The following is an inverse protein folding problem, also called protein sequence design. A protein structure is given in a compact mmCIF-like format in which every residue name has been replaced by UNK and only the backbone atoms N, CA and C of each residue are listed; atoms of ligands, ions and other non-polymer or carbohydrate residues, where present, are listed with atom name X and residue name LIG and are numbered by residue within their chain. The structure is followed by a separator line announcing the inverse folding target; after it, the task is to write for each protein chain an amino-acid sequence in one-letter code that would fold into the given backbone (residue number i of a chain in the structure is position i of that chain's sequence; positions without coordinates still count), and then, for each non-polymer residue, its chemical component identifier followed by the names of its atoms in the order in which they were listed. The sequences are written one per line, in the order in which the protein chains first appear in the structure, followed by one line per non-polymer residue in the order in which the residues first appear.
data_IF_390263278055
#
_entry.id   IF_390263278055
#
_cell.length_a   1.000
_cell.length_b   1.000
_cell.length_c   1.000
_cell.angle_alpha   90.00
_cell.angle_beta   90.00
_cell.angle_gamma   90.00
#
_symmetry.space_group_name_H-M   'P 1'
#
loop_
_entity.id
_entity.type
_entity.pdbx_description
1 polymer ?
#
# COMPACT_ATOMS: atom_id res chain seq x y z
N UNK A 1 -37.13 26.74 -45.09
CA UNK A 1 -36.14 28.24 -44.97
C UNK A 1 -35.39 28.25 -43.29
N UNK A 2 -34.66 27.27 -42.71
CA UNK A 2 -33.79 27.10 -41.62
C UNK A 2 -32.87 26.53 -41.41
N UNK A 3 -31.23 26.74 -41.21
CA UNK A 3 -30.41 25.70 -41.81
C UNK A 3 -29.73 24.95 -40.34
N UNK A 4 -28.71 24.30 -40.77
CA UNK A 4 -27.93 23.45 -39.69
C UNK A 4 -27.74 24.46 -38.28
N UNK A 5 -27.11 23.56 -37.14
CA UNK A 5 -26.08 23.59 -36.84
C UNK A 5 -25.88 21.49 -36.11
N UNK A 6 -24.57 20.77 -37.42
CA UNK A 6 -24.37 19.95 -36.83
C UNK A 6 -23.54 20.67 -35.55
N UNK A 7 -23.46 20.23 -34.12
CA UNK A 7 -22.55 20.13 -32.93
C UNK A 7 -22.09 18.93 -33.42
N UNK A 8 -20.98 19.28 -33.41
CA UNK A 8 -19.61 18.39 -33.40
C UNK A 8 -19.07 18.01 -32.09
N UNK A 9 -19.55 17.27 -31.56
CA UNK A 9 -19.35 17.20 -30.32
C UNK A 9 -18.19 16.36 -30.42
N UNK A 10 -16.72 16.84 -30.21
CA UNK A 10 -14.97 16.31 -29.85
C UNK A 10 -15.35 15.63 -28.89
N UNK A 11 -15.74 14.45 -28.98
CA UNK A 11 -15.10 13.06 -27.89
C UNK A 11 -13.43 13.70 -28.10
N UNK A 12 -13.51 14.71 -26.67
CA UNK A 12 -11.85 14.46 -25.93
C UNK A 12 -11.95 12.99 -25.42
N UNK A 13 -11.19 12.06 -26.09
CA UNK A 13 -11.36 11.12 -25.02
C UNK A 13 -10.52 11.20 -24.44
N UNK A 14 -11.02 11.73 -22.76
CA UNK A 14 -10.05 12.31 -21.49
C UNK A 14 -9.20 11.11 -21.32
N UNK A 15 -8.05 10.96 -21.56
CA UNK A 15 -7.04 9.81 -21.40
C UNK A 15 -7.60 9.36 -19.40
N UNK A 16 -7.65 8.72 -18.61
CA UNK A 16 -8.22 8.08 -17.91
C UNK A 16 -6.56 8.20 -17.14
N UNK A 17 -5.92 9.30 -16.82
CA UNK A 17 -4.79 8.83 -16.19
C UNK A 17 -4.67 8.44 -14.85
N UNK A 18 -4.63 7.58 -14.48
CA UNK A 18 -4.66 6.57 -13.41
C UNK A 18 -3.02 7.21 -12.76
N UNK A 19 -3.15 7.79 -11.43
CA UNK A 19 -2.09 8.52 -10.90
C UNK A 19 -0.87 7.10 -9.65
N UNK A 20 0.07 7.07 -9.68
CA UNK A 20 0.65 6.63 -8.83
C UNK A 20 0.44 7.09 -7.49
N UNK A 21 0.49 6.69 -6.20
CA UNK A 21 0.29 7.39 -4.77
C UNK A 21 1.19 7.91 -4.31
N UNK A 22 0.90 9.79 -4.07
CA UNK A 22 1.51 10.72 -2.94
C UNK A 22 0.44 11.02 -2.16
N UNK A 23 1.02 9.90 -1.11
CA UNK A 23 -0.16 10.09 0.08
C UNK A 23 0.49 11.48 1.06
N UNK A 24 -0.35 11.86 1.44
CA UNK A 24 -0.07 13.37 2.12
C UNK A 24 -0.80 13.37 4.00
N UNK A 25 -1.08 14.23 4.35
CA UNK A 25 -1.30 14.09 5.54
C UNK A 25 -2.69 15.11 5.05
N UNK A 26 -4.12 14.78 5.25
CA UNK A 26 -5.28 15.23 5.39
C UNK A 26 -5.34 17.14 5.33
N UNK A 27 -4.72 17.23 6.16
CA UNK A 27 -4.83 18.78 6.45
C UNK A 27 -3.99 19.32 5.03
N UNK A 28 -3.09 19.26 4.20
CA UNK A 28 -2.30 19.16 3.39
C UNK A 28 -3.50 19.04 2.28
N UNK A 29 -4.54 18.51 1.80
CA UNK A 29 -5.29 18.77 0.94
C UNK A 29 -6.35 19.71 0.87
N UNK A 30 -6.50 19.75 -0.73
CA UNK A 30 -7.39 20.79 -1.37
C UNK A 30 -8.57 20.66 -0.91
N UNK A 31 -9.64 21.49 -1.22
CA UNK A 31 -11.11 21.74 -0.75
C UNK A 31 -11.60 20.25 -1.86
N UNK A 32 -11.45 20.26 -3.48
CA UNK A 32 -11.64 19.27 -4.33
C UNK A 32 -11.21 17.50 -3.85
N UNK A 33 -9.73 17.49 -3.52
CA UNK A 33 -9.40 15.94 -2.67
C UNK A 33 -10.33 15.68 -1.91
N UNK A 34 -10.69 16.69 -1.00
CA UNK A 34 -11.17 16.29 0.36
C UNK A 34 -12.54 16.06 -0.10
N UNK A 35 -13.01 16.43 -0.89
CA UNK A 35 -14.64 16.35 -1.77
C UNK A 35 -15.08 15.12 -2.72
N UNK A 36 -13.61 15.18 -3.54
CA UNK A 36 -13.77 13.89 -4.08
C UNK A 36 -13.01 12.39 -3.48
N UNK A 37 -12.49 12.23 -2.20
CA UNK A 37 -12.34 11.46 -1.62
C UNK A 37 -13.82 10.87 -0.55
N UNK A 38 -14.24 11.66 -0.43
CA UNK A 38 -16.15 11.66 0.13
C UNK A 38 -16.53 10.84 -0.86
N UNK A 39 -16.67 11.75 -2.07
CA UNK A 39 -17.49 10.88 -3.34
C UNK A 39 -17.31 9.50 -3.29
N UNK A 40 -15.65 9.56 -3.39
CA UNK A 40 -15.20 7.97 -3.69
C UNK A 40 -15.61 6.98 -2.50
N UNK A 41 -15.69 7.32 -1.43
CA UNK A 41 -15.93 6.13 -0.41
C UNK A 41 -17.01 6.44 -0.55
N UNK A 42 -18.66 7.00 -1.07
CA UNK A 42 -20.10 6.82 -1.08
C UNK A 42 -19.60 6.13 -2.41
N UNK A 43 -19.46 6.09 -3.43
CA UNK A 43 -19.10 5.35 -4.78
C UNK A 43 -18.83 4.08 -4.12
N UNK A 44 -18.15 3.61 -3.84
CA UNK A 44 -17.29 2.37 -3.29
C UNK A 44 -18.48 1.48 -2.10
N UNK A 45 -19.16 1.89 -1.80
CA UNK A 45 -20.44 1.99 -0.67
C UNK A 45 -21.40 0.93 -1.25
N UNK A 46 -21.57 2.33 -2.20
CA UNK A 46 -23.19 2.09 -3.46
C UNK A 46 -22.64 1.00 -4.52
N UNK A 47 -21.32 0.49 -5.10
CA UNK A 47 -21.04 0.04 -6.32
C UNK A 47 -20.28 -1.21 -5.73
N UNK A 48 -21.66 -2.56 -5.71
CA UNK A 48 -20.37 -3.15 -4.86
C UNK A 48 -20.07 -3.28 -3.71
N UNK A 49 -20.22 -2.18 -2.81
CA UNK A 49 -20.41 -2.51 -1.51
C UNK A 49 -18.63 -3.06 -0.59
N UNK A 50 -17.94 -2.43 -2.09
CA UNK A 50 -16.32 -2.73 -1.01
C UNK A 50 -15.89 -2.32 0.32
N UNK A 51 -16.40 -1.48 0.87
CA UNK A 51 -16.22 -0.51 2.11
C UNK A 51 -16.81 -2.08 3.41
N UNK A 52 -18.04 -2.42 3.11
CA UNK A 52 -18.40 -3.62 3.84
C UNK A 52 -18.18 -4.98 3.59
N UNK A 53 -17.31 -5.45 2.31
CA UNK A 53 -16.51 -7.04 2.12
C UNK A 53 -14.82 -6.40 2.83
N UNK A 54 -14.52 -5.52 2.49
CA UNK A 54 -13.41 -5.11 3.52
C UNK A 54 -13.28 -4.93 4.99
N UNK A 55 -14.79 -4.98 5.37
CA UNK A 55 -14.62 -4.63 7.02
C UNK A 55 -15.63 -6.17 7.59
N UNK A 56 -16.21 -6.87 6.53
CA UNK A 56 -16.37 -8.80 6.93
C UNK A 56 -14.94 -9.25 6.87
N UNK A 57 -14.08 -9.15 5.42
CA UNK A 57 -12.86 -10.02 5.49
C UNK A 57 -12.39 -9.30 7.04
N UNK A 58 -11.75 -8.19 7.17
CA UNK A 58 -11.33 -7.82 8.26
C UNK A 58 -11.65 -8.37 9.90
N UNK A 59 -12.82 -8.58 9.69
CA UNK A 59 -13.55 -8.83 11.09
C UNK A 59 -13.26 -10.91 11.33
N UNK A 60 -13.80 -11.35 10.07
CA UNK A 60 -13.14 -12.82 9.77
C UNK A 60 -11.72 -13.76 9.61
N UNK A 61 -10.38 -12.85 10.00
CA UNK A 61 -9.47 -12.43 9.94
C UNK A 61 -8.38 -12.49 10.72
N UNK A 62 -9.27 -11.34 11.79
CA UNK A 62 -8.98 -10.44 12.80
C UNK A 62 -8.13 -11.50 13.61
N UNK A 63 -8.11 -12.45 14.41
CA UNK A 63 -7.05 -12.55 15.22
C UNK A 63 -7.70 -14.15 15.76
N UNK A 64 -7.11 -15.42 15.35
CA UNK A 64 -7.63 -16.42 15.35
C UNK A 64 -6.50 -17.90 16.68
N UNK A 65 -6.06 -16.65 17.23
CA UNK A 65 -5.78 -17.60 18.49
C UNK A 65 -6.40 -18.72 18.96
N UNK A 66 -7.22 -19.41 18.71
CA UNK A 66 -8.46 -20.23 19.28
C UNK A 66 -8.69 -21.34 17.97
N UNK A 67 -7.85 -21.33 17.41
CA UNK A 67 -8.39 -22.42 15.96
C UNK A 67 -7.65 -23.54 16.19
N UNK A 68 -8.28 -24.82 15.76
CA UNK A 68 -7.25 -26.04 15.69
C UNK A 68 -6.27 -26.13 14.36
N UNK A 69 -6.38 -24.87 13.33
CA UNK A 69 -5.97 -25.08 12.37
C UNK A 69 -4.45 -24.07 12.03
N UNK A 70 -3.32 -24.85 12.33
CA UNK A 70 -1.91 -23.99 12.49
C UNK A 70 -1.43 -23.54 11.65
N UNK A 71 -2.08 -23.38 10.41
CA UNK A 71 -1.69 -23.23 8.95
C UNK A 71 -2.59 -21.57 8.44
N UNK A 72 -3.57 -21.24 9.52
CA UNK A 72 -4.52 -20.33 9.39
C UNK A 72 -4.04 -19.25 9.97
N UNK A 73 -3.03 -17.88 9.40
CA UNK A 73 -2.60 -17.09 9.52
C UNK A 73 -3.37 -16.21 10.37
N UNK A 74 -2.74 -14.78 10.94
CA UNK A 74 -3.43 -13.58 11.05
C UNK A 74 -3.43 -12.73 10.83
N UNK A 75 -4.02 -11.74 10.85
CA UNK A 75 -4.14 -10.43 9.99
C UNK A 75 -3.53 -9.66 11.60
N UNK A 76 -4.08 -9.60 12.46
CA UNK A 76 -3.70 -9.26 13.71
C UNK A 76 -3.22 -9.70 15.27
N UNK A 77 -2.36 -9.45 15.78
CA UNK A 77 -1.89 -9.90 17.15
C UNK A 77 -0.97 -11.22 16.98
N UNK A 78 -0.47 -11.99 15.70
CA UNK A 78 0.56 -13.26 15.85
C UNK A 78 0.96 -13.59 17.25
N UNK A 79 0.60 -14.49 17.75
CA UNK A 79 1.67 -14.89 18.98
C UNK A 79 3.12 -14.62 19.00
N UNK A 80 4.03 -14.52 20.10
CA UNK A 80 5.41 -14.25 19.96
C UNK A 80 6.20 -15.65 19.86
N UNK A 81 5.47 -16.86 19.79
CA UNK A 81 6.07 -18.66 19.56
C UNK A 81 5.79 -18.43 18.02
N UNK A 82 5.30 -17.29 17.35
CA UNK A 82 4.83 -17.63 15.55
C UNK A 82 5.75 -16.55 14.71
N UNK A 83 6.47 -16.03 15.13
CA UNK A 83 7.25 -14.70 14.65
C UNK A 83 7.23 -14.70 13.33
N UNK A 84 7.18 -15.91 12.45
CA UNK A 84 7.63 -15.85 11.19
C UNK A 84 6.04 -15.98 10.48
N UNK A 85 4.79 -15.34 10.82
CA UNK A 85 4.36 -14.72 10.52
C UNK A 85 3.59 -13.57 10.93
N UNK A 86 3.98 -13.05 11.12
CA UNK A 86 4.04 -11.72 11.45
C UNK A 86 3.94 -11.27 10.00
N UNK A 87 2.07 -10.55 9.28
CA UNK A 87 2.05 -9.62 8.57
C UNK A 87 1.22 -8.52 8.77
N UNK A 88 1.10 -8.14 9.67
CA UNK A 88 0.30 -7.05 10.27
C UNK A 88 0.56 -5.99 9.46
N UNK A 89 1.91 -5.16 9.29
CA UNK A 89 2.55 -4.38 8.80
C UNK A 89 2.51 -4.46 7.29
N UNK A 90 2.76 -5.82 6.60
CA UNK A 90 2.28 -5.72 4.92
C UNK A 90 1.17 -5.89 4.67
N UNK A 91 0.14 -6.65 5.39
CA UNK A 91 -1.27 -6.76 5.32
C UNK A 91 -1.99 -5.49 5.03
N UNK A 92 -1.65 -4.20 5.83
CA UNK A 92 -2.17 -3.12 5.74
C UNK A 92 -1.71 -2.14 4.64
N UNK A 93 -0.29 -2.25 4.58
CA UNK A 93 0.35 -2.07 3.42
C UNK A 93 -0.52 -1.84 2.00
N UNK A 94 -0.84 -3.16 1.55
CA UNK A 94 -1.18 -3.85 0.33
C UNK A 94 -3.02 -3.49 0.41
N UNK A 95 -3.65 -3.35 1.97
CA UNK A 95 -5.01 -2.90 1.95
C UNK A 95 -5.08 -1.32 1.29
N UNK A 96 -3.95 -0.55 1.92
CA UNK A 96 -4.54 0.81 1.51
C UNK A 96 -4.09 0.70 0.49
N UNK A 97 -3.24 0.27 -0.30
CA UNK A 97 -2.92 -0.02 -1.54
C UNK A 97 -4.37 0.10 -2.57
N UNK A 98 -4.82 -1.26 -2.38
CA UNK A 98 -6.30 -1.67 -2.83
C UNK A 98 -7.54 -0.67 -2.83
N UNK A 99 -7.50 -0.39 -1.50
CA UNK A 99 -8.62 0.94 -1.89
C UNK A 99 -7.79 2.26 -2.36
N UNK A 100 -6.76 3.04 -2.50
CA UNK A 100 -6.18 3.45 -3.12
C UNK A 100 -6.11 3.51 -4.66
N UNK A 101 -6.41 2.26 -5.21
CA UNK A 101 -6.62 2.08 -6.84
C UNK A 101 -8.21 1.85 -6.64
N UNK A 102 -9.00 1.03 -5.94
CA UNK A 102 -10.43 1.61 -6.38
C UNK A 102 -10.79 2.92 -6.11
N UNK A 103 -10.53 3.68 -5.30
CA UNK A 103 -10.81 5.19 -5.31
C UNK A 103 -9.96 5.56 -6.69
N UNK A 104 -8.93 5.56 -7.15
CA UNK A 104 -8.41 6.10 -8.20
C UNK A 104 -9.22 5.69 -9.83
N UNK A 105 -10.06 4.55 -9.08
CA UNK A 105 -10.61 4.28 -10.61
C UNK A 105 -11.76 5.05 -10.94
N UNK A 106 -12.15 5.87 -9.71
CA UNK A 106 -13.15 6.87 -9.76
C UNK A 106 -13.29 8.03 -10.19
N UNK A 107 -12.03 8.65 -9.14
CA UNK A 107 -11.01 10.01 -9.25
C UNK A 107 -9.43 9.40 -9.57
N UNK A 108 -9.10 9.56 -10.69
CA UNK A 108 -7.73 9.10 -10.95
C UNK A 108 -6.46 10.21 -9.92
N UNK A 109 -6.67 11.62 -9.52
CA UNK A 109 -5.85 12.40 -9.15
C UNK A 109 -6.12 11.98 -7.45
N UNK A 110 -6.92 11.39 -7.00
CA UNK A 110 -6.79 11.51 -5.57
C UNK A 110 -5.43 10.27 -4.99
N UNK A 111 -5.07 9.92 -3.99
CA UNK A 111 -4.23 9.64 -2.89
C UNK A 111 -5.11 9.56 -1.79
N UNK A 112 -4.79 8.06 -1.15
CA UNK A 112 -5.12 8.40 0.16
C UNK A 112 -4.63 9.13 0.87
N UNK A 113 -5.31 10.03 1.99
CA UNK A 113 -4.53 10.69 2.99
C UNK A 113 -4.03 10.25 4.35
N UNK A 114 -3.19 10.58 4.66
CA UNK A 114 -3.19 9.94 6.58
C UNK A 114 -3.71 11.20 7.65
N UNK A 115 -3.62 10.62 8.04
CA UNK A 115 -4.14 11.36 9.91
C UNK A 115 -3.02 11.08 10.85
N UNK A 116 -2.66 12.25 11.12
CA UNK A 116 -1.12 11.52 11.91
C UNK A 116 -2.01 12.27 13.24
N UNK A 117 -2.30 11.30 13.90
CA UNK A 117 -2.89 11.23 15.28
C UNK A 117 -2.12 11.90 16.56
N UNK A 118 -0.49 11.63 16.78
CA UNK A 118 0.49 12.00 17.56
C UNK A 118 0.12 13.24 17.59
N UNK A 119 -0.40 14.09 16.23
CA UNK A 119 -0.42 15.40 16.04
C UNK A 119 -2.01 16.04 16.38
N UNK A 120 -2.82 15.74 15.66
CA UNK A 120 -4.05 16.03 15.25
C UNK A 120 -4.87 15.30 16.43
N UNK A 121 -5.05 15.61 17.65
CA UNK A 121 -6.15 14.80 18.87
C UNK A 121 -7.04 15.46 19.07
N UNK A 122 -8.02 16.77 18.77
CA UNK A 122 -8.66 17.36 18.82
C UNK A 122 -10.35 16.78 18.37
N UNK A 123 -10.99 16.60 19.50
CA UNK A 123 -12.65 16.11 19.35
C UNK A 123 -13.23 16.97 18.17
N UNK A 124 -12.57 18.21 17.52
CA UNK A 124 -13.07 19.55 17.05
C UNK A 124 -12.17 19.87 15.70
N UNK A 125 -11.89 18.52 15.54
CA UNK A 125 -10.87 18.95 14.31
C UNK A 125 -11.74 19.08 13.43
N UNK A 126 -10.96 19.81 12.13
CA UNK A 126 -11.73 19.59 10.88
C UNK A 126 -11.67 18.04 10.04
N UNK A 127 -10.92 17.19 10.82
CA UNK A 127 -11.07 16.34 10.04
C UNK A 127 -12.45 15.24 10.08
N UNK A 128 -12.90 15.85 11.33
CA UNK A 128 -14.33 15.39 11.91
C UNK A 128 -15.63 16.33 11.21
N UNK A 129 -15.29 17.71 10.77
CA UNK A 129 -16.30 18.12 10.00
C UNK A 129 -17.16 17.72 9.51
N UNK A 130 -18.34 17.74 9.19
CA UNK A 130 -19.45 17.38 8.09
C UNK A 130 -19.33 17.46 6.88
N UNK A 131 -18.73 18.47 6.86
CA UNK A 131 -18.35 18.31 5.09
C UNK A 131 -17.12 16.76 4.70
N UNK A 132 -16.48 16.64 5.84
CA UNK A 132 -15.52 15.59 5.48
C UNK A 132 -15.73 14.43 6.39
N UNK A 133 -14.64 13.61 6.89
CA UNK A 133 -14.85 12.11 7.37
C UNK A 133 -16.65 12.27 8.40
N UNK A 134 -16.65 13.43 9.41
CA UNK A 134 -17.48 14.16 10.04
C UNK A 134 -19.00 13.07 9.70
N UNK A 135 -19.68 13.39 8.19
CA UNK A 135 -21.12 12.56 7.47
C UNK A 135 -20.80 11.26 7.64
N UNK A 136 -19.67 10.64 7.35
CA UNK A 136 -19.89 9.57 8.06
C UNK A 136 -20.58 8.41 9.13
N UNK A 137 -20.29 9.17 10.23
CA UNK A 137 -20.72 8.69 11.70
C UNK A 137 -22.30 8.61 11.57
N UNK A 138 -22.91 9.59 10.66
CA UNK A 138 -24.25 9.69 11.44
C UNK A 138 -25.38 8.57 9.89
N UNK A 139 -24.13 9.01 8.17
CA UNK A 139 -25.09 8.33 7.76
C UNK A 139 -24.21 6.79 7.71
N UNK A 140 -23.65 6.35 8.50
CA UNK A 140 -23.31 4.70 8.27
C UNK A 140 -23.61 4.26 9.28
N UNK A 141 -23.71 4.78 10.78
CA UNK A 141 -24.08 4.31 12.09
C UNK A 141 -22.69 3.75 12.73
N UNK A 142 -21.68 4.55 12.52
CA UNK A 142 -20.42 4.23 13.05
C UNK A 142 -20.07 4.38 14.63
N UNK A 143 -21.43 4.95 15.03
CA UNK A 143 -21.50 5.24 16.61
C UNK A 143 -20.58 5.80 17.15
N UNK A 144 -19.24 6.45 16.57
CA UNK A 144 -18.38 7.66 17.30
C UNK A 144 -18.35 7.63 18.56
N UNK A 145 -17.82 7.69 19.28
CA UNK A 145 -17.57 8.71 20.58
C UNK A 145 -16.37 9.16 20.95
N UNK A 146 -15.66 9.92 20.23
CA UNK A 146 -14.53 10.96 20.00
C UNK A 146 -14.05 10.89 21.51
N UNK A 147 -12.60 10.50 21.69
CA UNK A 147 -12.25 10.30 23.49
C UNK A 147 -12.88 9.83 24.77
N UNK A 148 -13.89 9.16 24.15
CA UNK A 148 -14.37 8.69 25.64
C UNK A 148 -13.96 7.37 26.24
N UNK A 149 -13.27 6.85 25.22
CA UNK A 149 -12.44 5.90 25.41
C UNK A 149 -10.81 5.59 24.44
N UNK A 150 -9.79 5.30 25.51
CA UNK A 150 -8.71 5.28 25.00
C UNK A 150 -8.04 6.13 24.83
N UNK A 151 -6.78 6.87 24.79
CA UNK A 151 -5.93 8.16 24.39
C UNK A 151 -5.33 7.63 22.79
N UNK A 152 -5.09 9.00 22.43
CA UNK A 152 -4.26 9.17 20.66
C UNK A 152 -2.52 9.51 21.55
N UNK A 153 -2.05 8.77 20.58
CA UNK A 153 -0.43 8.17 20.58
C UNK A 153 0.33 9.72 20.96
N UNK A 154 1.56 9.95 22.15
CA UNK A 154 2.12 11.39 21.80
C UNK A 154 3.29 11.60 20.56
N UNK A 155 3.68 12.38 20.15
CA UNK A 155 5.33 12.35 19.44
C UNK A 155 6.07 11.47 20.39
N UNK A 156 6.02 11.43 21.30
CA UNK A 156 6.75 10.82 21.98
C UNK A 156 6.72 9.27 22.15
N UNK A 157 5.34 8.97 22.00
CA UNK A 157 5.24 7.34 21.82
C UNK A 157 5.63 7.05 20.45
N UNK A 158 5.42 7.51 19.58
CA UNK A 158 5.73 7.41 18.00
C UNK A 158 7.14 7.33 18.17
N UNK A 159 8.52 8.41 18.77
CA UNK A 159 9.39 8.11 18.73
C UNK A 159 10.37 7.30 19.47
N UNK A 160 9.30 6.34 20.68
CA UNK A 160 9.89 5.20 21.36
C UNK A 160 9.36 4.14 20.27
N UNK A 161 8.17 3.81 19.81
CA UNK A 161 8.32 2.87 18.74
C UNK A 161 9.56 2.82 17.51
N UNK A 162 9.28 4.15 16.95
CA UNK A 162 10.79 4.04 15.82
C UNK A 162 12.21 3.52 16.14
N UNK A 163 12.24 3.92 17.68
CA UNK A 163 13.57 3.72 18.29
C UNK A 163 13.85 2.05 18.44
N UNK A 164 13.15 0.94 17.88
CA UNK A 164 13.24 -0.28 17.97
C UNK A 164 13.44 -0.91 17.29
N UNK A 165 15.08 -1.46 17.12
CA UNK A 165 15.78 -2.22 15.86
C UNK A 165 15.36 -2.91 15.33
N UNK A 166 14.73 -4.71 16.46
CA UNK A 166 14.37 -5.99 15.91
C UNK A 166 12.59 -5.57 15.59
N UNK A 167 12.71 -5.47 14.23
CA UNK A 167 11.46 -5.71 13.78
C UNK A 167 10.12 -6.54 14.24
N UNK A 168 10.46 -7.42 15.35
CA UNK A 168 9.47 -8.04 15.59
C UNK A 168 8.81 -7.25 16.82
N UNK A 169 9.44 -6.93 17.51
CA UNK A 169 9.21 -6.16 18.68
C UNK A 169 8.81 -4.79 18.24
N UNK A 170 9.07 -4.58 17.38
CA UNK A 170 8.79 -2.89 16.48
C UNK A 170 6.88 -3.32 16.25
N UNK A 171 7.45 -4.00 15.05
CA UNK A 171 5.69 -4.33 14.42
C UNK A 171 4.62 -5.21 15.83
N UNK A 172 4.54 -5.49 16.87
CA UNK A 172 4.00 -5.81 18.27
C UNK A 172 3.77 -5.18 18.77
N UNK A 173 4.78 -3.70 19.41
CA UNK A 173 4.73 -2.76 19.89
C UNK A 173 3.81 -1.44 19.14
N UNK A 174 3.78 -1.38 17.14
CA UNK A 174 3.13 -0.69 16.99
C UNK A 174 2.12 -0.93 16.96
N UNK A 175 1.84 -2.14 16.53
CA UNK A 175 0.26 -3.01 16.38
C UNK A 175 -0.72 -2.40 17.97
N UNK A 176 -0.01 -3.24 18.99
CA UNK A 176 -0.69 -3.10 20.30
C UNK A 176 -0.95 -1.71 20.89
N UNK A 177 0.30 -1.15 20.59
CA UNK A 177 0.71 -0.12 21.33
C UNK A 177 -0.32 1.12 21.27
N UNK A 178 -0.24 2.35 21.58
CA UNK A 178 -0.88 3.37 21.81
C UNK A 178 -0.85 4.07 20.18
N UNK A 179 0.04 3.66 19.46
CA UNK A 179 0.41 4.49 17.93
C UNK A 179 -1.18 3.81 17.35
N UNK A 180 -1.09 2.65 17.08
CA UNK A 180 -2.26 2.40 16.23
C UNK A 180 -3.36 2.24 16.61
N UNK A 181 -3.29 0.94 18.12
CA UNK A 181 -4.84 0.92 18.50
C UNK A 181 -5.09 2.25 19.56
N UNK A 182 -4.26 2.97 19.94
CA UNK A 182 -5.19 4.31 20.50
C UNK A 182 -5.75 5.01 19.40
N UNK A 183 -6.07 5.35 18.29
CA UNK A 183 -6.87 5.85 17.43
C UNK A 183 -7.85 5.02 17.07
N UNK A 184 -7.65 3.66 17.22
CA UNK A 184 -9.32 2.48 17.10
C UNK A 184 -10.05 3.10 18.43
N UNK A 185 -9.27 2.94 19.28
CA UNK A 185 -9.92 3.20 21.03
C UNK A 185 -10.96 4.54 20.99
N UNK A 186 -9.95 5.71 20.70
CA UNK A 186 -10.48 6.65 20.64
C UNK A 186 -11.38 7.74 19.72
N UNK A 187 -10.95 6.92 18.68
CA UNK A 187 -12.52 6.88 17.88
C UNK A 187 -14.09 6.69 17.88
N UNK A 188 -13.54 5.14 18.78
CA UNK A 188 -15.00 4.59 19.66
C UNK A 188 -15.67 3.99 18.28
N UNK A 189 -17.09 3.35 18.95
CA UNK A 189 -17.99 2.89 17.96
C UNK A 189 -17.17 1.84 16.93
N UNK A 190 -17.06 1.94 15.99
CA UNK A 190 -16.93 0.85 15.01
C UNK A 190 -16.08 0.73 15.06
N UNK A 191 -15.14 1.71 14.92
CA UNK A 191 -13.47 1.90 15.39
C UNK A 191 -13.01 0.89 16.01
N UNK A 192 -13.48 0.68 17.35
CA UNK A 192 -12.58 0.04 18.46
C UNK A 192 -12.95 -1.87 17.91
N UNK A 193 -13.25 -2.31 17.14
CA UNK A 193 -13.56 -3.48 16.59
C UNK A 193 -12.80 -4.13 15.83
N UNK A 194 -13.08 -5.66 15.62
CA UNK A 194 -12.60 -5.79 14.31
C UNK A 194 -13.44 -5.07 12.70
N UNK A 195 -14.41 -5.16 12.85
CA UNK A 195 -15.34 -4.64 11.28
C UNK A 195 -15.10 -3.21 11.58
N UNK A 196 -13.72 -2.24 11.92
CA UNK A 196 -13.43 -1.06 11.64
C UNK A 196 -12.88 -0.70 10.54
N UNK A 197 -12.67 -1.44 9.34
CA UNK A 197 -12.80 -0.83 8.14
C UNK A 197 -14.29 -0.41 7.66
N UNK A 198 -15.00 -0.52 8.23
CA UNK A 198 -16.59 0.03 7.70
C UNK A 198 -16.46 1.67 7.98
N UNK A 199 -15.50 1.78 8.83
CA UNK A 199 -15.34 3.45 9.14
C UNK A 199 -14.34 3.96 7.86
N UNK A 200 -14.47 5.14 7.29
CA UNK A 200 -13.22 6.10 6.28
C UNK A 200 -12.35 5.94 7.22
N UNK A 201 -12.29 6.63 8.45
CA UNK A 201 -11.12 7.45 9.10
C UNK A 201 -10.32 5.95 9.54
N UNK A 202 -10.42 4.60 9.13
CA UNK A 202 -9.78 3.04 9.30
C UNK A 202 -8.59 3.99 8.04
N UNK A 203 -9.24 4.09 7.12
CA UNK A 203 -8.00 4.18 5.83
C UNK A 203 -7.16 5.54 6.43
N UNK A 204 -7.61 6.36 6.59
CA UNK A 204 -6.62 7.48 7.09
C UNK A 204 -5.79 7.15 8.39
N UNK A 205 -6.40 6.57 9.25
CA UNK A 205 -5.43 6.33 10.37
C UNK A 205 -4.33 4.90 9.73
N UNK A 206 -4.83 3.91 9.05
CA UNK A 206 -3.95 2.94 8.22
C UNK A 206 -2.84 3.16 7.29
N UNK A 207 -3.42 4.19 6.66
CA UNK A 207 -2.31 5.10 5.74
C UNK A 207 -0.91 6.27 6.48
N UNK A 208 -1.92 5.98 7.85
CA UNK A 208 -0.15 6.69 8.43
C UNK A 208 0.45 5.90 9.23
N UNK A 209 -0.09 4.58 9.96
CA UNK A 209 0.46 3.29 10.08
C UNK A 209 1.55 2.46 8.90
N UNK A 210 0.94 3.19 8.15
CA UNK A 210 1.60 2.52 7.00
C UNK A 210 3.02 3.18 6.37
N UNK A 211 3.04 4.65 6.93
CA UNK A 211 3.59 5.66 6.84
C UNK A 211 4.88 5.50 7.78
N UNK A 212 4.41 5.51 9.14
CA UNK A 212 5.22 5.08 9.94
C UNK A 212 6.04 4.02 9.67
N UNK A 213 5.31 3.15 9.43
CA UNK A 213 6.42 1.73 9.17
C UNK A 213 7.84 2.09 7.74
N UNK A 214 6.76 2.90 6.66
CA UNK A 214 8.40 3.17 5.79
C UNK A 214 8.84 4.11 6.42
N UNK A 215 9.11 5.29 7.32
CA UNK A 215 9.79 5.66 8.05
C UNK A 215 10.85 4.97 8.47
N UNK A 216 10.19 4.08 9.58
CA UNK A 216 10.79 2.86 10.07
C UNK A 216 12.13 2.14 8.93
N UNK A 217 11.55 1.22 7.82
CA UNK A 217 11.90 0.47 6.79
C UNK A 217 13.47 1.59 5.97
N UNK A 218 13.51 2.86 6.19
CA UNK A 218 14.47 3.90 6.21
C UNK A 218 15.66 3.68 7.09
N UNK A 219 15.49 3.74 8.24
CA UNK A 219 16.02 3.87 9.54
C UNK A 219 16.44 2.62 9.76
N UNK A 220 15.98 1.14 9.58
CA UNK A 220 16.15 -0.02 9.96
C UNK A 220 16.34 -1.12 8.91
N UNK A 221 17.37 -0.64 7.92
CA UNK A 221 17.68 -1.24 6.42
C UNK A 221 18.14 -2.50 7.01
N UNK A 222 18.76 -2.76 8.65
CA UNK A 222 19.53 -4.19 8.60
C UNK A 222 18.70 -5.32 9.78
N UNK A 223 17.67 -4.83 9.46
CA UNK A 223 16.46 -5.81 10.62
C UNK A 223 16.43 -7.58 9.70
N UNK A 224 17.54 -8.00 9.92
CA UNK A 224 17.54 -9.88 9.09
C UNK A 224 15.95 -10.39 9.52
N UNK A 225 14.85 -9.90 9.46
CA UNK A 225 13.68 -10.72 9.63
C UNK A 225 12.82 -10.70 7.98
N UNK A 226 12.56 -12.16 8.34
CA UNK A 226 11.67 -12.41 7.03
C UNK A 226 10.44 -12.60 7.45
N UNK A 227 9.46 -12.10 7.07
CA UNK A 227 8.07 -12.90 6.65
C UNK A 227 7.93 -13.96 5.81
N UNK A 228 7.93 -14.93 6.52
CA UNK A 228 8.39 -16.25 5.48
C UNK A 228 6.58 -16.53 5.10
N UNK A 229 5.79 -16.39 5.47
CA UNK A 229 4.00 -16.58 5.69
C UNK A 229 3.25 -15.13 5.13
N UNK A 230 3.25 -15.15 4.03
CA UNK A 230 2.09 -14.94 3.49
C UNK A 230 1.57 -15.88 1.99
N UNK A 231 0.58 -17.26 2.54
CA UNK A 231 -0.09 -17.34 1.31
C UNK A 231 -1.60 -16.85 1.93
N UNK A 232 -1.90 -16.10 1.84
CA UNK A 232 -3.37 -15.60 2.15
C UNK A 232 -4.11 -14.37 0.73
N UNK A 233 -3.48 -14.85 -0.40
CA UNK A 233 -4.57 -14.72 -1.54
C UNK A 233 -4.83 -15.98 -2.02
N UNK A 234 -5.66 -16.68 -1.67
CA UNK A 234 -5.97 -17.80 -2.50
C UNK A 234 -7.02 -17.50 -3.34
N UNK A 235 -7.49 -16.72 -4.19
CA UNK A 235 -8.43 -16.76 -5.00
C UNK A 235 -9.91 -15.76 -4.08
N UNK A 236 -10.28 -15.79 -2.80
CA UNK A 236 -11.18 -15.35 -2.35
C UNK A 236 -12.04 -14.17 -2.14
N UNK A 237 -11.12 -13.36 -2.81
CA UNK A 237 -11.79 -11.82 -2.70
C UNK A 237 -11.03 -11.29 -4.31
N UNK A 238 -12.26 -11.02 -4.67
CA UNK A 238 -12.83 -10.07 -6.11
C UNK A 238 -13.16 -8.81 -6.32
N UNK A 239 -12.13 -7.94 -6.91
CA UNK A 239 -13.15 -6.53 -7.09
C UNK A 239 -13.62 -6.46 -8.55
N UNK A 240 -14.73 -6.76 -8.49
CA UNK A 240 -15.22 -7.13 -9.87
C UNK A 240 -15.11 -8.32 -10.61
N UNK A 241 -15.24 -8.98 -10.00
CA UNK A 241 -14.98 -10.61 -10.05
C UNK A 241 -13.89 -11.24 -10.63
N UNK A 242 -12.89 -9.72 -10.58
CA UNK A 242 -11.15 -9.83 -11.11
C UNK A 242 -10.39 -10.54 -9.72
N UNK A 243 -9.66 -11.66 -9.56
CA UNK A 243 -8.43 -11.90 -8.88
C UNK A 243 -7.03 -11.40 -8.92
N UNK A 244 -7.10 -10.60 -7.72
CA UNK A 244 -5.60 -9.82 -7.69
C UNK A 244 -4.28 -10.74 -7.41
N UNK A 245 -3.21 -10.10 -7.72
CA UNK A 245 -2.54 -11.15 -7.86
C UNK A 245 -1.48 -11.37 -6.06
N UNK A 246 -1.28 -12.46 -6.22
CA UNK A 246 -0.27 -13.00 -4.79
C UNK A 246 0.21 -12.15 -4.71
N UNK A 247 0.78 -11.73 -3.68
CA UNK A 247 1.82 -11.11 -2.76
C UNK A 247 2.63 -11.59 -1.76
N UNK A 248 3.99 -11.64 -2.08
CA UNK A 248 4.84 -11.83 -0.96
C UNK A 248 4.98 -10.12 -0.30
N UNK A 249 4.98 -10.29 1.39
CA UNK A 249 5.45 -9.45 2.10
C UNK A 249 6.91 -8.89 2.11
N UNK A 250 7.61 -9.74 1.92
CA UNK A 250 9.00 -9.21 1.26
C UNK A 250 8.81 -8.48 0.25
N UNK A 251 8.26 -8.49 -0.69
CA UNK A 251 8.27 -8.03 -1.56
C UNK A 251 7.86 -5.92 -1.66
N UNK A 252 6.99 -5.99 -0.64
CA UNK A 252 6.20 -4.86 -0.38
C UNK A 252 6.61 -4.21 0.73
N UNK A 253 7.71 -5.03 1.56
CA UNK A 253 8.44 -3.86 2.60
C UNK A 253 8.93 -2.50 2.61
N UNK A 254 9.68 -2.50 1.46
CA UNK A 254 9.18 -0.72 0.78
C UNK A 254 8.21 -0.65 -0.31
N UNK A 255 7.57 0.38 0.31
CA UNK A 255 6.17 1.03 -0.37
C UNK A 255 6.40 1.47 -2.07
N UNK A 256 7.57 1.64 -2.16
CA UNK A 256 8.39 2.17 -3.23
C UNK A 256 7.51 0.76 -4.33
N UNK A 257 7.79 0.26 -4.17
CA UNK A 257 7.50 -1.65 -4.98
C UNK A 257 6.37 -1.28 -5.61
N UNK A 258 5.45 -0.54 -4.82
CA UNK A 258 3.76 -0.35 -5.36
C UNK A 258 4.26 0.86 -6.03
N UNK A 259 4.73 2.00 -6.10
CA UNK A 259 5.18 3.30 -6.71
C UNK A 259 4.21 4.27 -5.65
N UNK A 260 4.33 3.71 -4.23
CA UNK A 260 3.51 4.65 -3.32
C UNK A 260 4.88 5.54 -2.55
N UNK A 261 4.50 6.89 -2.84
CA UNK A 261 5.63 7.49 -1.76
C UNK A 261 4.69 8.89 -0.79
N UNK A 262 5.70 9.53 0.32
CA UNK A 262 4.75 10.00 1.36
C UNK A 262 5.34 11.41 1.07
N UNK A 263 4.32 12.06 1.35
CA UNK A 263 4.76 13.80 1.47
C UNK A 263 4.44 14.24 2.75
N UNK A 264 5.51 15.12 3.03
CA UNK A 264 4.92 16.33 4.17
C UNK A 264 5.23 17.52 4.12
N UNK A 265 4.99 18.80 4.89
CA UNK A 265 4.73 20.02 4.36
C UNK A 265 5.12 20.10 2.94
N UNK A 266 3.91 19.26 2.33
CA UNK A 266 4.04 20.07 0.58
C UNK A 266 4.79 19.61 -0.13
N UNK A 267 5.55 18.74 0.19
CA UNK A 267 6.77 18.36 -0.70
C UNK A 267 6.77 16.95 -0.61
N UNK A 268 7.07 16.11 -1.35
CA UNK A 268 7.19 14.79 -1.79
C UNK A 268 8.67 14.48 -2.51
N UNK A 269 9.78 14.12 -1.87
CA UNK A 269 11.00 13.36 -2.48
C UNK A 269 10.87 12.00 -2.75
N UNK A 270 10.89 11.91 -4.57
CA UNK A 270 11.08 10.61 -4.90
C UNK A 270 12.91 10.01 -5.63
N UNK A 271 12.96 9.22 -4.71
CA UNK A 271 14.17 8.47 -4.36
C UNK A 271 14.19 6.95 -4.59
N UNK A 272 14.85 6.31 -5.36
CA UNK A 272 15.15 4.49 -4.99
C UNK A 272 14.28 3.84 -5.82
N UNK A 273 13.43 4.62 -7.35
CA UNK A 273 12.24 3.89 -7.83
C UNK A 273 12.89 3.66 -9.37
N UNK A 274 12.05 2.50 -9.73
CA UNK A 274 12.20 2.30 -11.24
C UNK A 274 11.34 2.07 -11.55
N UNK A 275 10.47 2.81 -12.69
CA UNK A 275 9.66 2.66 -13.61
C UNK A 275 9.59 1.31 -13.96
N UNK A 276 8.27 0.68 -13.90
CA UNK A 276 8.11 -0.88 -14.17
C UNK A 276 7.33 -0.62 -15.75
N UNK A 277 6.51 -0.12 -15.32
CA UNK A 277 4.57 -0.06 -16.28
C UNK A 277 3.98 -0.73 -15.46
N UNK A 278 4.12 -1.81 -14.65
CA UNK A 278 3.73 -2.75 -13.26
C UNK A 278 2.08 -2.72 -13.71
N UNK A 279 1.78 -1.77 -12.96
CA UNK A 279 0.30 -1.66 -13.46
C UNK A 279 -0.59 -0.34 -13.78
N UNK A 280 0.63 0.58 -14.97
CA UNK A 280 -0.08 1.19 -15.64
C UNK A 280 1.29 1.51 -16.80
N UNK A 281 0.65 2.18 -18.07
CA UNK A 281 1.61 2.81 -18.96
C UNK A 281 1.30 4.55 -19.50
N UNK A 282 1.68 5.04 -19.45
CA UNK A 282 2.52 5.65 -18.42
C UNK A 282 2.87 5.55 -17.12
N UNK A 283 3.26 5.23 -15.81
CA UNK A 283 3.07 5.36 -14.37
C UNK A 283 3.36 7.13 -14.68
N UNK A 284 1.56 7.80 -14.08
CA UNK A 284 1.99 9.06 -13.90
C UNK A 284 2.07 9.37 -12.19
N UNK A 285 2.72 10.08 -12.05
CA UNK A 285 2.87 10.66 -10.54
C UNK A 285 2.18 12.43 -10.40
N UNK A 286 0.84 12.39 -9.79
CA UNK A 286 0.40 13.59 -9.77
C UNK A 286 0.55 13.96 -7.75
N UNK A 287 0.84 15.52 -7.95
CA UNK A 287 0.87 16.14 -6.62
C UNK A 287 0.46 17.70 -6.89
N UNK A 288 0.14 18.07 -5.90
CA UNK A 288 -0.48 19.66 -5.77
C UNK A 288 0.41 20.75 -5.80
N UNK A 289 1.49 20.06 -5.04
CA UNK A 289 2.44 20.92 -4.37
C UNK A 289 4.26 20.24 -4.94
N UNK A 290 5.04 20.54 -4.03
CA UNK A 290 6.37 20.21 -4.66
C UNK A 290 7.06 18.57 -5.06
N UNK A 291 7.47 18.47 -6.51
CA UNK A 291 7.76 17.15 -6.24
C UNK A 291 9.39 17.11 -6.82
N UNK A 292 10.23 16.37 -5.82
CA UNK A 292 11.63 16.20 -5.83
C UNK A 292 11.70 14.92 -6.67
N UNK A 293 12.70 14.70 -7.58
CA UNK A 293 12.90 13.64 -8.43
C UNK A 293 14.24 14.03 -7.86
N UNK A 294 15.12 12.72 -7.38
CA UNK A 294 16.08 12.65 -7.12
C UNK A 294 17.18 10.76 -7.23
N UNK A 295 17.96 10.80 -6.50
CA UNK A 295 18.68 9.30 -6.19
C UNK A 295 18.12 8.01 -6.52
N UNK A 296 18.85 7.76 -8.11
CA UNK A 296 18.39 6.57 -8.09
C UNK A 296 17.02 6.37 -8.42
N UNK A 297 16.46 7.74 -9.33
CA UNK A 297 14.92 7.07 -10.29
C UNK A 297 14.90 7.07 -10.95
N UNK A 298 15.10 5.69 -11.44
CA UNK A 298 15.42 5.51 -13.05
C UNK A 298 14.01 4.86 -13.87
N UNK A 299 13.97 5.66 -14.89
CA UNK A 299 13.44 4.98 -16.12
C UNK A 299 13.95 4.55 -17.31
N UNK A 300 13.71 2.69 -17.30
CA UNK A 300 14.61 2.64 -17.62
C UNK A 300 13.73 1.78 -19.88
N UNK A 301 14.84 1.88 -20.39
CA UNK A 301 14.22 1.60 -21.97
C UNK A 301 13.11 0.82 -22.36
N UNK A 302 12.09 1.76 -22.90
CA UNK A 302 10.96 1.14 -23.18
C UNK A 302 10.20 1.44 -22.00
N UNK A 303 10.31 1.76 -21.15
CA UNK A 303 9.37 2.43 -20.27
C UNK A 303 8.78 3.74 -20.11
N UNK A 304 7.88 3.87 -19.68
CA UNK A 304 7.65 5.60 -19.84
C UNK A 304 6.37 5.78 -18.01
N UNK A 305 6.78 7.28 -17.70
CA UNK A 305 6.54 7.84 -16.60
C UNK A 305 6.38 9.43 -17.57
N UNK A 306 5.18 9.60 -16.19
CA UNK A 306 4.66 11.16 -16.79
C UNK A 306 5.00 11.79 -14.87
N UNK A 307 4.97 12.84 -14.56
CA UNK A 307 5.47 13.62 -12.98
C UNK A 307 4.65 15.11 -13.43
N UNK A 308 3.28 14.82 -12.90
CA UNK A 308 2.63 16.13 -13.01
C UNK A 308 2.59 16.93 -11.17
N UNK A 309 2.68 18.35 -11.43
CA UNK A 309 2.73 18.80 -10.45
C UNK A 309 1.91 20.38 -10.22
N UNK A 310 0.75 20.51 -9.40
CA UNK A 310 0.33 21.90 -9.37
C UNK A 310 1.53 23.11 -9.05
N UNK A 311 2.61 23.10 -8.87
CA UNK A 311 3.09 23.73 -8.29
C UNK A 311 4.56 23.87 -8.79
N UNK A 312 5.82 22.99 -8.15
CA UNK A 312 6.67 22.67 -8.89
C UNK A 312 7.72 21.34 -8.90
N UNK A 313 8.16 21.23 -9.83
CA UNK A 313 8.83 19.44 -10.03
C UNK A 313 10.70 20.42 -10.35
N UNK A 314 11.11 19.35 -9.61
CA UNK A 314 12.86 19.76 -9.73
C UNK A 314 13.16 17.93 -9.79
N UNK A 315 14.30 17.73 -10.70
CA UNK A 315 15.21 17.01 -11.02
C UNK A 315 16.22 17.29 -10.62
N UNK A 316 17.15 16.47 -9.57
CA UNK A 316 18.38 16.24 -9.13
C UNK A 316 19.06 15.51 -9.47
N UNK A 317 20.66 15.85 -9.30
CA UNK A 317 21.61 14.57 -9.90
C UNK A 317 20.92 13.14 -9.17
N UNK A 318 20.98 12.35 -9.87
CA UNK A 318 20.36 11.31 -9.60
C UNK A 318 19.46 10.46 -10.30
N UNK A 319 18.98 11.55 -10.53
CA UNK A 319 17.36 11.07 -11.41
C UNK A 319 18.35 10.57 -13.15
N UNK A 320 17.65 9.46 -13.50
CA UNK A 320 18.41 8.76 -14.88
C UNK A 320 17.10 7.80 -15.63
N UNK A 321 17.10 8.90 -16.58
CA UNK A 321 16.23 8.08 -17.75
C UNK A 321 16.79 7.82 -19.05
N UNK A 322 16.74 6.37 -19.40
CA UNK A 322 17.64 5.24 -20.34
C UNK A 322 17.18 5.86 -21.54
N UNK A 323 17.88 6.10 -22.65
CA UNK A 323 17.84 5.77 -24.06
C UNK A 323 16.64 4.90 -24.51
N UNK A 324 15.77 5.56 -24.81
CA UNK A 324 14.63 4.65 -25.39
C UNK A 324 13.51 4.52 -24.08
N UNK A 325 13.73 5.44 -23.32
CA UNK A 325 12.54 5.47 -22.39
C UNK A 325 11.53 6.92 -22.82
N UNK A 326 10.16 7.19 -22.44
CA UNK A 326 9.77 8.24 -22.32
C UNK A 326 9.17 8.56 -21.43
N UNK A 327 10.10 10.03 -21.22
CA UNK A 327 9.67 10.98 -19.63
C UNK A 327 8.59 12.19 -20.49
N UNK A 328 7.71 12.28 -19.63
CA UNK A 328 7.06 13.77 -19.57
C UNK A 328 6.74 14.35 -17.87
N UNK A 329 7.05 15.89 -17.84
CA UNK A 329 7.14 16.17 -16.73
C UNK A 329 6.29 17.70 -17.62
N UNK A 330 4.97 17.72 -16.28
CA UNK A 330 4.40 18.94 -16.00
C UNK A 330 4.37 19.72 -15.07
N UNK A 331 4.21 21.01 -15.63
CA UNK A 331 3.45 21.80 -13.78
C UNK A 331 1.89 22.35 -14.48
N UNK A 332 0.97 22.06 -13.90
CA UNK A 332 -0.53 21.82 -14.19
C UNK A 332 -0.95 23.21 -13.47
N UNK A 333 -1.31 24.12 -14.33
CA UNK A 333 -1.65 25.53 -13.97
C UNK A 333 -3.38 25.31 -14.04
N UNK A 334 -4.12 24.23 -14.05
CA UNK A 334 -5.50 24.17 -14.32
C UNK A 334 -6.13 23.55 -13.00
N UNK A 335 -5.70 23.11 -12.14
CA UNK A 335 -6.24 22.66 -10.40
C UNK A 335 -7.60 23.58 -10.02
N UNK A 336 -7.07 24.85 -10.44
CA UNK A 336 -8.52 25.53 -9.88
C UNK A 336 -9.61 25.64 -10.67
N UNK A 337 -9.40 24.71 -11.90
CA UNK A 337 -11.10 24.65 -12.87
C UNK A 337 -12.42 24.97 -11.73
N UNK A 338 -13.42 25.42 -11.83
CA UNK A 338 -14.44 25.79 -11.69
C UNK A 338 -15.48 24.59 -11.84
N UNK A 339 -15.25 23.45 -12.67
CA UNK A 339 -16.31 22.30 -12.50
C UNK A 339 -15.61 21.43 -11.38
N UNK A 340 -15.01 21.43 -10.39
CA UNK A 340 -15.12 20.91 -8.69
C UNK A 340 -16.26 22.07 -8.37
N UNK A 341 -16.21 23.01 -8.56
CA UNK A 341 -16.80 23.67 -7.79
C UNK A 341 -19.06 23.79 -7.84
N UNK A 342 -18.81 23.15 -9.36
CA UNK A 342 -20.13 22.68 -10.14
C UNK A 342 -20.46 21.28 -9.43
N UNK A 343 -19.51 20.45 -9.24
CA UNK A 343 -19.64 19.67 -8.55
C UNK A 343 -20.36 19.09 -7.11
N UNK A 344 -19.76 20.44 -6.51
CA UNK A 344 -20.10 20.88 -5.01
C UNK A 344 -21.28 21.23 -5.02
N UNK A 345 -21.75 21.98 -6.40
CA UNK A 345 -23.26 23.02 -5.93
C UNK A 345 -24.18 22.21 -6.87
N UNK A 346 -24.00 20.44 -7.06
CA UNK A 346 -25.44 19.88 -7.36
C UNK A 346 -25.39 19.27 -5.90
N UNK A 347 -27.02 19.28 -5.52
CA UNK A 347 -27.30 18.74 -4.49
C UNK A 347 -27.22 17.44 -4.46
N UNK A 348 -26.53 16.88 -3.27
CA UNK A 348 -25.98 15.36 -3.01
C UNK A 348 -27.16 14.46 -3.60
N UNK A 349 -26.49 13.60 -4.34
CA UNK A 349 -27.48 12.19 -5.05
C UNK A 349 -28.62 12.23 -3.96
N UNK A 350 -29.39 11.91 -4.27
CA UNK A 350 -30.52 10.89 -3.15
C UNK A 350 -29.64 10.33 -2.54
N UNK A 351 -29.21 9.98 -1.16
CA UNK A 351 -28.61 8.73 -0.59
C UNK A 351 -29.20 7.50 -0.80
N UNK A 352 -28.22 6.74 -1.16
CA UNK A 352 -28.86 5.25 -1.26
C UNK A 352 -28.67 4.62 0.57
N UNK A 353 -29.87 4.39 1.21
CA UNK A 353 -30.12 4.37 2.18
C UNK A 353 -29.41 2.34 2.43
N UNK A 354 -28.73 2.30 2.28
CA UNK A 354 -28.29 0.73 2.50
C UNK A 354 -28.26 0.88 3.76
N UNK A 355 -28.53 0.45 5.15
CA UNK A 355 -28.42 0.03 6.39
C UNK A 355 -27.31 -1.09 5.93
N UNK A 356 -25.86 -1.30 6.47
CA UNK A 356 -25.29 -2.26 6.82
C UNK A 356 -26.08 -3.20 7.09
N UNK A 357 -26.07 -4.74 6.75
CA UNK A 357 -26.26 -5.72 7.84
C UNK A 357 -25.58 -5.94 9.04
N UNK A 358 -26.51 -5.96 9.95
CA UNK A 358 -26.25 -5.91 11.57
C UNK A 358 -25.18 -7.29 11.38
N UNK A 359 -23.83 -7.11 11.68
CA UNK A 359 -22.99 -7.89 12.43
C UNK A 359 -22.96 -8.01 13.66
N UNK A 360 -23.26 -9.40 13.92
CA UNK A 360 -23.68 -9.80 15.15
C UNK A 360 -22.43 -9.78 16.19
N UNK A 361 -21.79 -8.22 16.91
CA UNK A 361 -21.05 -8.30 17.89
C UNK A 361 -20.59 -9.15 18.85
N UNK A 362 -21.52 -10.23 19.11
CA UNK A 362 -21.67 -11.63 20.20
C UNK A 362 -21.76 -13.08 19.50
N UNK A 363 -20.69 -13.73 18.76
CA UNK A 363 -20.41 -14.88 19.00
C UNK A 363 -19.60 -15.44 17.85
N UNK A 364 -18.88 -16.39 17.79
CA UNK A 364 -18.81 -17.59 19.11
C UNK A 364 -17.32 -18.90 18.60
N UNK A 365 -16.09 -18.79 19.26
CA UNK A 365 -16.09 -20.67 18.90
C UNK A 365 -15.72 -21.47 18.16
N UNK A 366 -14.71 -22.05 18.21
CA UNK A 366 -13.94 -23.19 17.66
C UNK A 366 -15.60 -24.24 16.06
N UNK A 367 -14.03 -24.33 15.20
CA UNK A 367 -14.20 -25.91 14.84
C UNK A 367 -13.83 -26.21 13.16
N UNK A 368 -12.21 -26.49 13.44
CA UNK A 368 -12.02 -27.91 12.91
C UNK A 368 -11.46 -28.09 11.30
N UNK A 369 -10.90 -28.79 10.59
CA UNK A 369 -10.18 -29.25 9.47
C UNK A 369 -10.08 -28.78 8.13
N UNK A 370 -8.28 -29.24 7.78
CA UNK A 370 -7.97 -30.12 6.55
C UNK A 370 -7.19 -29.38 5.75
N UNK A 371 -6.00 -29.38 5.55
CA UNK A 371 -5.23 -30.05 4.59
C UNK A 371 -4.82 -29.12 3.26
N UNK A 372 -3.51 -28.88 3.04
CA UNK A 372 -2.13 -29.26 2.40
C UNK A 372 -2.52 -29.01 0.48
N UNK A 373 -1.63 -28.23 0.28
CA UNK A 373 -0.80 -28.22 -0.72
C UNK A 373 1.23 -27.73 -0.89
N UNK A 374 1.68 -28.26 -1.48
CA UNK A 374 2.82 -28.76 -1.74
C UNK A 374 3.31 -27.66 -2.75
N UNK A 375 3.96 -26.58 -2.77
CA UNK A 375 4.88 -26.29 -4.03
C UNK A 375 6.37 -26.19 -3.56
N UNK A 376 7.55 -26.05 -4.48
CA UNK A 376 9.09 -26.35 -4.14
C UNK A 376 9.31 -24.83 -3.46
N UNK A 377 9.30 -25.06 -2.32
CA UNK A 377 9.72 -23.77 -1.33
C UNK A 377 11.34 -23.69 -1.52
N UNK A 378 11.41 -22.28 -2.10
CA UNK A 378 12.63 -21.38 -2.03
C UNK A 378 12.59 -20.28 -1.15
N UNK A 379 13.57 -19.66 -0.78
CA UNK A 379 14.02 -18.34 -0.07
C UNK A 379 14.95 -17.82 -0.31
N UNK A 380 15.02 -16.66 -0.95
CA UNK A 380 16.15 -15.75 -1.29
C UNK A 380 16.17 -14.54 -0.33
N UNK A 381 17.63 -14.23 0.33
CA UNK A 381 17.77 -13.63 1.47
C UNK A 381 19.45 -13.15 1.57
N UNK A 382 19.41 -11.85 2.20
CA UNK A 382 18.64 -10.58 2.45
C UNK A 382 18.03 -9.67 0.84
N UNK A 383 16.67 -9.32 1.40
CA UNK A 383 16.19 -9.05 0.46
C UNK A 383 15.53 -7.91 1.25
N UNK A 384 15.89 -6.27 1.29
CA UNK A 384 16.94 -5.83 0.18
C UNK A 384 18.66 -6.15 0.46
N UNK A 385 19.05 -6.58 -0.55
CA UNK A 385 21.09 -7.41 -0.48
C UNK A 385 21.75 -5.98 -0.30
N UNK A 386 23.05 -5.46 0.27
CA UNK A 386 23.78 -5.06 0.85
C UNK A 386 25.26 -5.34 -0.81
N UNK A 387 25.41 -6.98 -0.65
CA UNK A 387 27.10 -7.12 -0.92
C UNK A 387 26.54 -9.11 -1.56
N UNK A 388 25.45 -10.04 -0.93
CA UNK A 388 25.41 -11.29 -1.38
C UNK A 388 24.08 -11.42 -1.39
N UNK A 389 23.46 -12.35 -2.00
CA UNK A 389 22.25 -12.76 -1.57
C UNK A 389 22.25 -14.72 -1.37
N UNK A 390 21.50 -15.50 -0.61
CA UNK A 390 21.74 -16.40 -0.19
C UNK A 390 20.22 -17.00 -0.68
N UNK A 391 20.22 -17.83 -1.30
CA UNK A 391 18.82 -19.05 -1.76
C UNK A 391 18.94 -20.25 -1.19
N UNK A 392 17.98 -20.67 -0.41
CA UNK A 392 17.82 -21.74 0.37
C UNK A 392 16.51 -22.52 0.05
N UNK A 393 16.62 -23.94 0.02
CA UNK A 393 15.68 -24.46 -1.07
C UNK A 393 14.72 -25.60 0.69
N UNK A 394 13.62 -25.93 0.49
CA UNK A 394 13.01 -27.13 1.13
C UNK A 394 13.95 -28.32 0.66
N UNK A 395 14.30 -28.57 0.90
CA UNK A 395 15.50 -29.86 0.45
C UNK A 395 16.36 -29.83 -0.63
N UNK A 396 16.81 -30.63 -0.60
CA UNK A 396 18.62 -30.90 -1.63
C UNK A 396 18.19 -30.65 -3.07
N UNK A 397 19.41 -30.61 -3.94
CA UNK A 397 19.33 -30.17 -5.24
C UNK A 397 20.15 -30.85 -5.67
N UNK A 398 20.03 -31.68 -6.94
CA UNK A 398 20.90 -31.98 -7.89
C UNK A 398 22.20 -30.97 -8.56
N UNK A 399 21.53 -29.78 -8.76
CA UNK A 399 21.95 -28.81 -8.81
C UNK A 399 20.98 -27.33 -8.87
N UNK A 400 21.52 -26.18 -8.37
CA UNK A 400 20.99 -25.36 -7.87
C UNK A 400 21.56 -23.98 -9.16
N UNK A 401 21.62 -23.79 -10.17
CA UNK A 401 21.87 -22.24 -11.11
C UNK A 401 20.96 -21.18 -10.51
N UNK A 402 21.55 -20.05 -9.61
CA UNK A 402 21.18 -18.81 -9.76
C UNK A 402 21.79 -17.68 -10.12
N UNK A 403 20.93 -16.23 -10.45
CA UNK A 403 21.87 -15.26 -11.15
C UNK A 403 20.83 -13.83 -11.21
N UNK A 404 21.66 -13.12 -10.98
CA UNK A 404 20.89 -11.65 -10.89
C UNK A 404 20.92 -11.03 -12.13
N UNK A 405 19.89 -10.46 -12.69
CA UNK A 405 19.65 -9.56 -13.52
C UNK A 405 19.81 -8.23 -13.74
N UNK A 406 19.70 -7.87 -13.92
CA UNK A 406 18.94 -6.32 -14.06
C UNK A 406 17.56 -6.44 -14.65
N UNK A 407 16.84 -5.17 -13.96
CA UNK A 407 15.03 -5.03 -14.70
C UNK A 407 15.16 -5.53 -16.55
N UNK A 408 16.43 -5.36 -16.94
CA UNK A 408 15.99 -5.72 -18.55
C UNK A 408 16.17 -7.24 -18.74
N UNK A 409 16.79 -7.64 -17.54
CA UNK A 409 16.54 -9.59 -18.21
C UNK A 409 18.31 -9.58 -18.67
N UNK A 410 18.90 -8.51 -18.62
CA UNK A 410 20.55 -9.05 -18.31
C UNK A 410 21.16 -9.27 -17.38
N UNK A 411 21.27 -10.67 -17.69
CA UNK A 411 22.43 -11.16 -16.46
C UNK A 411 23.56 -10.53 -15.64
N UNK A 412 23.74 -10.27 -14.63
CA UNK A 412 24.68 -9.53 -14.40
C UNK A 412 25.98 -10.52 -13.26
N UNK A 413 25.39 -11.03 -12.79
CA UNK A 413 26.10 -12.29 -12.24
C UNK A 413 25.46 -13.80 -11.95
N UNK A 414 26.11 -14.89 -12.06
CA UNK A 414 25.74 -16.12 -12.07
C UNK A 414 26.36 -16.90 -11.07
N UNK A 415 25.57 -17.87 -10.38
CA UNK A 415 26.64 -19.56 -9.25
C UNK A 415 25.84 -20.50 -9.56
N UNK A 416 26.47 -21.61 -9.36
CA UNK A 416 25.67 -22.89 -9.76
C UNK A 416 26.56 -23.65 -8.59
N UNK A 417 25.78 -24.22 -8.07
CA UNK A 417 26.24 -25.40 -7.14
C UNK A 417 25.21 -26.63 -6.76
N UNK A 418 25.88 -28.02 -6.62
CA UNK A 418 25.01 -29.14 -6.99
C UNK A 418 25.10 -30.21 -5.16
N UNK A 419 24.13 -30.92 -5.53
CA UNK A 419 24.20 -31.92 -3.85
C UNK A 419 23.78 -31.07 -2.81
N UNK A 420 23.19 -29.74 -3.00
CA UNK A 420 22.92 -28.90 -1.90
C UNK A 420 21.13 -27.89 -2.18
N UNK A 421 21.07 -27.94 -0.66
CA UNK A 421 20.05 -26.84 -0.42
C UNK A 421 20.38 -25.55 -0.39
N UNK A 422 21.66 -25.43 -0.43
CA UNK A 422 21.82 -23.65 -0.07
C UNK A 422 23.05 -23.37 -1.02
N UNK A 423 23.10 -22.20 -1.66
CA UNK A 423 23.40 -21.57 -2.50
C UNK A 423 24.13 -20.56 -2.24
N UNK A 424 24.88 -19.58 -2.50
CA UNK A 424 25.17 -17.98 -2.15
C UNK A 424 25.66 -17.12 -3.63
N UNK A 425 24.90 -16.18 -3.76
CA UNK A 425 25.54 -15.53 -4.85
C UNK A 425 26.12 -14.17 -4.42
N UNK A 426 27.38 -13.86 -4.16
CA UNK A 426 28.26 -12.95 -3.10
C UNK A 426 28.70 -12.29 -4.51
N UNK A 427 29.53 -11.32 -4.02
CA UNK A 427 30.64 -10.05 -5.04
C UNK A 427 29.06 -8.64 -5.59
N UNK A 428 28.70 -8.65 -5.16
CA UNK A 428 27.01 -7.70 -5.18
C UNK A 428 27.34 -6.28 -4.92
N UNK A 429 28.69 -6.28 -4.38
CA UNK A 429 29.01 -4.53 -3.46
C UNK A 429 28.69 -3.45 -4.88
N UNK A 430 29.25 -3.84 -5.93
CA UNK A 430 29.61 -2.78 -6.83
C UNK A 430 28.34 -2.28 -7.57
N UNK A 431 27.27 -3.45 -7.36
CA UNK A 431 26.07 -3.53 -7.72
C UNK A 431 25.44 -1.50 -7.66
N UNK A 432 24.73 -0.70 -8.49
CA UNK A 432 23.93 0.41 -8.30
C UNK A 432 22.96 -0.11 -7.31
N UNK A 433 22.84 0.88 -6.32
CA UNK A 433 21.21 0.83 -5.76
C UNK A 433 20.25 0.88 -6.48
N UNK A 434 18.89 0.31 -6.56
CA UNK A 434 17.68 -0.06 -7.11
C UNK A 434 17.44 -1.37 -7.30
N UNK A 435 16.28 -1.92 -8.57
CA UNK A 435 15.69 -3.43 -8.17
C UNK A 435 16.42 -3.85 -9.26
N UNK A 436 16.39 -5.10 -8.87
CA UNK A 436 17.07 -6.28 -9.86
C UNK A 436 15.95 -7.92 -9.93
N UNK A 437 16.60 -8.92 -11.10
CA UNK A 437 15.68 -9.83 -10.49
C UNK A 437 16.78 -11.06 -10.74
N UNK A 438 16.54 -11.70 -9.56
CA UNK A 438 16.84 -13.07 -9.08
C UNK A 438 16.09 -14.12 -9.39
N UNK A 439 17.09 -14.61 -10.45
CA UNK A 439 16.63 -16.07 -11.16
C UNK A 439 17.00 -17.41 -11.13
N UNK A 440 16.23 -18.01 -10.85
CA UNK A 440 16.32 -19.25 -9.97
C UNK A 440 16.30 -21.06 -10.86
N UNK A 441 16.96 -21.56 -11.10
CA UNK A 441 16.61 -22.98 -11.80
C UNK A 441 17.11 -24.24 -10.83
N UNK A 442 16.28 -24.74 -10.60
CA UNK A 442 16.62 -26.14 -10.22
C UNK A 442 16.55 -27.16 -10.49
N UNK A 443 17.54 -28.04 -11.00
CA UNK A 443 18.11 -29.45 -12.12
C UNK A 443 17.64 -29.15 -12.94
N UNK A 444 17.92 -28.22 -13.66
CA UNK A 444 17.14 -27.94 -15.50
C UNK A 444 16.11 -27.66 -15.55
N UNK A 445 14.85 -27.69 -14.43
CA UNK A 445 13.93 -26.93 -14.36
C UNK A 445 13.39 -25.63 -15.03
N UNK A 446 12.03 -25.44 -14.85
CA UNK A 446 11.62 -23.82 -15.13
C UNK A 446 12.72 -22.66 -13.98
N UNK A 447 12.90 -22.04 -15.00
CA UNK A 447 13.22 -20.66 -14.40
C UNK A 447 12.08 -20.07 -13.81
N UNK A 448 12.43 -19.58 -12.42
CA UNK A 448 11.84 -18.60 -11.29
C UNK A 448 12.61 -17.26 -11.42
N UNK A 449 11.60 -16.19 -11.22
CA UNK A 449 12.37 -15.05 -11.45
C UNK A 449 11.31 -14.30 -10.19
N UNK A 450 12.27 -13.53 -9.40
CA UNK A 450 11.88 -12.99 -7.92
C UNK A 450 12.73 -11.46 -8.24
N UNK A 451 11.75 -10.46 -7.74
CA UNK A 451 12.57 -8.95 -7.80
C UNK A 451 12.45 -8.97 -6.32
N UNK A 452 13.99 -8.33 -6.28
CA UNK A 452 14.77 -8.47 -5.61
C UNK A 452 15.68 -6.92 -5.31
N UNK A 453 16.00 -5.69 -4.73
CA UNK A 453 16.58 -4.83 -4.20
C UNK A 453 17.88 -4.57 -3.37
N UNK A 454 18.97 -4.56 -4.52
CA UNK A 454 20.11 -3.82 -3.79
C UNK A 454 19.69 -2.13 -3.39
N UNK A 455 20.87 -2.33 -1.94
CA UNK A 455 20.47 -0.69 -1.20
C UNK A 455 22.00 -0.09 -1.62
#
# INVERSE_FOLDING_TARGET
MARLITLLILLISSVSLHSQSIRKNYTEMTGYEKAALVNGFFELRNNGDLINDLSQFHNDFFNFDNTFDPTRLDIHFNLPDEPERDIFCAWHRRQMFEMEQALQHIDPLISLPFWNSTIDQSPASPLWDQNFMGQFNAAWGLNRNLGATGVLPSPQDLTNVQSITDFLVYSNTLERGVVHAGAHRWTGGIMSGPPSPRDPIFYLHHTFIDKVWQEWQEVNQTSSFIITSMLRYDGTYSFNGQLLPLVNPNDIVDSRSLGVFYADNQQVVMDYYTVSNTYQTPETFFYQYNIEVCDNFVIPQEKESQIISANRIVLKPGFHAANGSKFHARIDEETTSASSQQLLASAPPAYNTKQFEQIDYQKNVYADLSENREEVKYKVHPNPFVGALELNLEGNAERIDIWISDIRGIELRRTSAGNTSRIALSGLENLAPGMYIINIQVNGGRIMGEKIIKR
#
